data_IF_842623630078
#
_entry.id   IF_842623630078
#
_cell.length_a   1.000
_cell.length_b   1.000
_cell.length_c   1.000
_cell.angle_alpha   90.00
_cell.angle_beta   90.00
_cell.angle_gamma   90.00
#
_symmetry.space_group_name_H-M   'P 1'
#
loop_
_entity.id
_entity.type
_entity.pdbx_description
1 polymer ?
#
# COMPACT_ATOMS: atom_id res chain seq x y z
N UNK A 1 61.64 14.24 53.66
CA UNK A 1 63.18 14.92 53.65
C UNK A 1 63.39 15.46 52.25
N UNK A 2 63.42 16.26 52.17
CA UNK A 2 63.74 17.47 50.78
C UNK A 2 62.96 17.56 49.95
N UNK A 3 62.39 18.90 49.49
CA UNK A 3 62.80 19.76 49.31
C UNK A 3 62.67 20.31 47.78
N UNK A 4 61.68 20.90 46.97
CA UNK A 4 61.99 22.21 46.64
C UNK A 4 63.02 22.67 45.55
N UNK A 5 62.45 22.99 44.68
CA UNK A 5 63.26 23.89 43.72
C UNK A 5 61.84 24.43 42.53
N UNK A 6 61.74 25.92 43.04
CA UNK A 6 60.81 27.08 41.82
C UNK A 6 62.15 27.50 40.65
N UNK A 7 61.88 27.85 39.47
CA UNK A 7 62.60 29.00 39.08
C UNK A 7 61.59 29.63 38.42
N UNK A 8 61.35 30.82 38.30
CA UNK A 8 60.55 31.73 37.40
C UNK A 8 61.25 32.28 35.78
N UNK A 9 61.20 32.96 35.73
CA UNK A 9 60.91 33.60 34.54
C UNK A 9 61.63 34.15 32.98
N UNK A 10 60.88 34.25 31.69
CA UNK A 10 60.88 35.94 31.10
C UNK A 10 60.65 35.84 29.79
N UNK A 11 59.21 36.89 29.37
CA UNK A 11 59.29 37.42 28.73
C UNK A 11 60.04 38.22 28.15
N UNK A 12 60.22 38.57 26.61
CA UNK A 12 59.49 39.36 25.82
C UNK A 12 59.52 39.15 24.08
N UNK A 13 58.36 39.71 23.62
CA UNK A 13 58.38 39.92 22.13
C UNK A 13 58.82 38.98 21.04
N UNK A 14 57.82 39.10 19.94
CA UNK A 14 58.12 39.80 18.56
C UNK A 14 56.84 39.08 17.85
N UNK A 15 56.31 40.44 17.11
CA UNK A 15 55.06 39.95 16.31
C UNK A 15 55.30 39.15 14.63
N UNK A 16 54.38 38.30 14.56
CA UNK A 16 55.00 37.99 13.02
C UNK A 16 53.42 37.99 12.40
N UNK A 17 53.01 38.90 10.93
CA UNK A 17 51.85 38.86 10.43
C UNK A 17 52.01 37.36 9.65
N UNK A 18 50.61 36.89 9.33
CA UNK A 18 49.84 36.03 8.61
C UNK A 18 48.68 36.44 8.12
N UNK A 19 48.62 37.41 7.09
CA UNK A 19 47.82 36.80 6.01
C UNK A 19 46.16 35.97 6.05
N UNK A 20 45.32 36.33 6.28
CA UNK A 20 44.13 35.46 6.20
C UNK A 20 43.85 34.15 5.20
N UNK A 21 42.99 33.48 5.29
CA UNK A 21 42.29 32.65 4.73
C UNK A 21 41.03 32.49 5.91
N UNK A 22 39.94 33.24 5.78
CA UNK A 22 38.41 32.83 5.87
C UNK A 22 37.53 31.78 4.88
N UNK A 23 38.42 30.71 4.68
CA UNK A 23 37.76 29.85 4.22
C UNK A 23 36.36 29.74 4.54
N UNK A 24 35.14 30.10 3.94
CA UNK A 24 34.37 29.84 3.97
C UNK A 24 33.54 28.18 4.09
N UNK A 25 34.14 27.45 4.66
CA UNK A 25 33.73 26.26 4.88
C UNK A 25 31.85 26.27 4.20
N UNK A 26 31.71 26.45 3.27
CA UNK A 26 30.26 25.97 3.37
C UNK A 26 29.81 24.33 3.08
N UNK A 27 29.75 23.73 4.75
CA UNK A 27 29.04 22.79 5.47
C UNK A 27 28.44 22.76 4.95
N UNK A 28 28.07 21.44 3.46
CA UNK A 28 26.65 20.92 3.30
C UNK A 28 25.99 20.51 4.17
N UNK A 29 25.10 21.45 4.50
CA UNK A 29 23.96 21.46 5.28
C UNK A 29 23.35 20.28 5.38
N UNK A 30 23.49 19.24 6.82
CA UNK A 30 23.10 18.01 6.82
C UNK A 30 21.77 18.00 6.20
N UNK A 31 21.11 17.30 5.76
CA UNK A 31 19.43 17.31 5.07
C UNK A 31 18.90 17.08 6.27
N UNK A 32 17.68 17.35 6.34
CA UNK A 32 17.10 17.86 7.88
C UNK A 32 16.04 16.79 7.57
N UNK A 33 16.16 15.87 8.60
CA UNK A 33 14.84 14.65 8.64
C UNK A 33 13.92 14.61 8.25
N UNK A 34 13.19 14.04 7.56
CA UNK A 34 12.19 14.18 6.60
C UNK A 34 10.86 14.35 7.52
N UNK A 35 10.89 13.46 8.88
CA UNK A 35 9.20 14.46 9.82
C UNK A 35 9.55 15.82 10.19
N UNK A 36 11.16 15.91 9.86
CA UNK A 36 11.39 17.40 10.36
C UNK A 36 10.88 18.53 9.62
N UNK A 37 11.29 18.21 8.06
CA UNK A 37 10.46 18.89 6.79
C UNK A 37 9.34 18.99 6.64
N UNK A 38 8.27 17.26 7.04
CA UNK A 38 7.07 17.47 6.83
C UNK A 38 6.49 18.86 8.20
N UNK A 39 6.92 18.32 9.24
CA UNK A 39 6.55 19.30 10.67
C UNK A 39 6.47 20.56 10.28
N UNK A 40 7.67 20.91 9.51
CA UNK A 40 8.00 22.33 9.77
C UNK A 40 6.85 22.98 8.17
N UNK A 41 6.88 22.12 7.37
CA UNK A 41 6.22 22.40 6.21
C UNK A 41 4.66 22.79 6.73
N UNK A 42 3.86 22.14 7.30
CA UNK A 42 3.08 22.03 7.73
C UNK A 42 2.31 23.27 8.94
N UNK A 43 3.42 23.72 9.41
CA UNK A 43 3.58 25.12 10.53
C UNK A 43 3.30 26.17 9.51
N UNK A 44 4.34 26.15 8.85
CA UNK A 44 3.90 27.32 7.85
C UNK A 44 2.79 27.18 7.41
N UNK A 45 2.30 26.47 6.85
CA UNK A 45 0.82 26.21 5.84
C UNK A 45 -0.25 26.98 7.25
N UNK A 46 -0.15 26.30 8.42
CA UNK A 46 -0.95 26.55 9.13
C UNK A 46 -0.76 28.17 10.00
N UNK A 47 0.34 28.49 9.96
CA UNK A 47 0.87 30.38 10.30
C UNK A 47 0.38 30.81 8.93
N UNK A 48 -0.59 30.34 7.78
CA UNK A 48 -0.88 31.00 6.27
C UNK A 48 0.78 31.98 5.94
N UNK A 49 1.85 31.55 5.95
CA UNK A 49 3.33 31.99 5.28
C UNK A 49 3.55 31.33 3.80
N UNK A 50 2.27 31.41 3.12
CA UNK A 50 2.33 30.78 2.12
C UNK A 50 3.51 30.77 1.06
N UNK A 51 4.24 31.78 0.58
CA UNK A 51 5.48 31.77 -0.22
C UNK A 51 6.30 30.72 0.98
N UNK A 52 6.19 30.69 2.00
CA UNK A 52 7.65 29.96 2.64
C UNK A 52 7.13 28.46 3.25
N UNK A 53 6.09 28.47 2.97
CA UNK A 53 5.25 27.22 3.01
C UNK A 53 5.30 25.93 1.65
N UNK A 54 4.86 26.80 1.02
CA UNK A 54 4.86 26.47 -1.16
C UNK A 54 6.18 25.55 -1.02
N UNK A 55 7.39 26.90 -1.03
CA UNK A 55 8.83 26.46 -0.80
C UNK A 55 9.47 25.38 -0.12
N UNK A 56 8.62 25.01 1.39
CA UNK A 56 9.16 23.96 1.70
C UNK A 56 8.75 22.78 1.55
N UNK A 57 6.86 22.50 1.11
CA UNK A 57 6.58 21.67 0.50
C UNK A 57 7.34 21.19 -0.88
N UNK A 58 7.52 21.77 -1.72
CA UNK A 58 8.43 21.65 -2.89
C UNK A 58 10.00 21.48 -2.50
N UNK A 59 10.71 21.53 -1.42
CA UNK A 59 11.59 20.77 -0.93
C UNK A 59 11.49 19.66 -0.46
N UNK A 60 10.63 19.17 0.58
CA UNK A 60 9.99 17.94 1.40
C UNK A 60 9.31 16.73 -0.04
N UNK A 61 8.40 17.21 -1.32
CA UNK A 61 8.45 16.73 -2.58
C UNK A 61 9.58 15.80 -2.89
N UNK A 62 10.70 16.79 -3.28
CA UNK A 62 11.84 15.78 -3.51
C UNK A 62 12.44 15.20 -2.87
N UNK A 63 12.41 15.54 -1.44
CA UNK A 63 13.26 14.76 -0.64
C UNK A 63 12.30 13.46 -0.04
N UNK A 64 10.83 13.19 -0.53
CA UNK A 64 10.09 12.18 -0.40
C UNK A 64 10.70 11.17 -1.29
N UNK A 65 11.46 9.94 -0.79
CA UNK A 65 11.59 8.75 -1.33
C UNK A 65 10.43 7.76 -2.45
N UNK A 66 9.13 8.46 -2.10
CA UNK A 66 8.19 7.45 -2.59
C UNK A 66 7.08 8.45 -3.02
N UNK A 67 6.14 7.81 -4.60
CA UNK A 67 5.84 9.03 -5.48
C UNK A 67 4.39 9.25 -4.94
N UNK A 68 3.90 8.49 -4.37
CA UNK A 68 2.59 9.25 -3.35
C UNK A 68 2.58 10.13 -2.81
N UNK A 69 3.61 9.86 -1.73
CA UNK A 69 3.99 11.20 -0.69
C UNK A 69 5.08 12.63 -1.60
N UNK A 70 5.45 12.00 -2.60
CA UNK A 70 5.91 12.94 -3.49
C UNK A 70 4.15 13.94 -4.82
N UNK A 71 3.83 13.18 -4.70
CA UNK A 71 2.98 13.57 -5.61
C UNK A 71 1.81 14.49 -4.68
N UNK A 72 1.58 14.04 -3.21
CA UNK A 72 0.62 15.15 -2.29
C UNK A 72 1.61 16.10 -1.62
N UNK A 73 2.89 15.96 -1.53
CA UNK A 73 3.36 17.00 -1.11
C UNK A 73 3.70 18.44 -2.46
N UNK A 74 4.04 17.98 -3.82
CA UNK A 74 3.54 18.85 -5.24
C UNK A 74 2.51 19.24 -4.93
N UNK A 75 1.44 18.47 -4.89
CA UNK A 75 0.15 19.33 -4.70
C UNK A 75 -0.21 20.45 -4.09
N UNK A 76 0.30 20.13 -2.83
CA UNK A 76 0.07 20.72 -1.19
C UNK A 76 1.38 22.30 -1.64
N UNK A 77 2.34 22.10 -2.54
CA UNK A 77 3.10 22.84 -2.80
C UNK A 77 2.33 23.75 -3.84
N UNK A 78 1.49 22.87 -4.68
CA UNK A 78 0.77 23.89 -5.90
C UNK A 78 -0.10 24.78 -5.13
N UNK A 79 -0.97 24.67 -4.12
CA UNK A 79 -2.19 25.17 -3.74
C UNK A 79 -1.23 26.35 -2.60
N UNK A 80 -0.06 26.22 -1.93
CA UNK A 80 0.34 26.83 -1.13
C UNK A 80 1.26 28.34 -2.51
N UNK A 81 1.86 27.78 -3.54
CA UNK A 81 2.13 28.69 -4.69
C UNK A 81 1.14 29.55 -4.97
N UNK A 82 -0.39 29.06 -5.47
CA UNK A 82 -1.25 30.22 -5.89
C UNK A 82 -1.69 31.05 -4.69
N UNK A 83 -1.83 30.74 -3.69
CA UNK A 83 -2.22 31.08 -2.67
C UNK A 83 -1.75 32.75 -2.10
N UNK A 84 -0.28 32.01 -2.81
CA UNK A 84 1.04 33.07 -2.49
C UNK A 84 1.03 33.94 -3.73
N UNK A 85 0.44 33.91 -4.89
CA UNK A 85 0.04 34.60 -6.11
C UNK A 85 1.00 34.19 -7.35
N UNK A 86 1.90 33.29 -7.21
CA UNK A 86 2.86 32.87 -7.90
C UNK A 86 2.07 31.34 -8.77
N UNK A 87 1.42 32.20 -10.00
CA UNK A 87 0.43 31.30 -10.27
C UNK A 87 1.24 30.21 -11.44
N UNK A 88 2.70 30.50 -12.07
CA UNK A 88 3.77 29.96 -12.41
C UNK A 88 4.30 29.28 -11.77
N UNK A 89 5.12 28.69 -10.54
CA UNK A 89 5.49 28.14 -10.08
C UNK A 89 4.44 27.16 -9.35
N UNK A 90 3.15 27.49 -9.17
CA UNK A 90 1.86 26.96 -8.72
C UNK A 90 1.68 25.70 -9.76
N UNK A 91 1.53 26.16 -11.23
CA UNK A 91 1.47 25.40 -12.09
C UNK A 91 2.72 24.19 -12.35
N UNK A 92 3.37 24.19 -12.23
CA UNK A 92 4.96 23.86 -12.32
C UNK A 92 4.49 23.01 -11.58
N UNK A 93 4.03 23.37 -9.81
CA UNK A 93 4.13 21.83 -9.06
C UNK A 93 2.96 21.01 -8.87
N UNK A 94 1.98 21.54 -9.86
CA UNK A 94 0.38 20.76 -9.79
C UNK A 94 0.89 19.72 -11.33
N UNK A 95 1.85 20.64 -12.15
CA UNK A 95 2.27 19.57 -13.34
C UNK A 95 3.42 18.42 -12.69
N UNK A 96 4.54 18.90 -11.65
CA UNK A 96 4.94 17.51 -11.03
C UNK A 96 4.00 16.62 -10.17
N UNK A 97 2.80 16.75 -9.38
CA UNK A 97 1.89 16.27 -8.49
C UNK A 97 1.53 15.30 -9.79
N UNK A 98 1.11 16.11 -10.87
CA UNK A 98 0.34 14.66 -11.69
C UNK A 98 1.38 14.02 -11.92
N UNK A 99 2.45 14.12 -12.27
CA UNK A 99 3.61 13.55 -13.38
C UNK A 99 3.79 12.17 -12.16
N UNK A 100 3.84 12.46 -10.60
CA UNK A 100 4.07 11.92 -9.76
C UNK A 100 2.76 10.80 -9.11
N UNK A 101 1.56 11.10 -10.11
CA UNK A 101 0.57 10.17 -10.27
C UNK A 101 -0.41 10.58 -9.44
N UNK A 102 -0.58 12.08 -8.90
CA UNK A 102 -2.09 13.07 -8.97
C UNK A 102 -3.37 12.79 -10.06
N UNK A 103 -3.96 12.41 -9.72
CA UNK A 103 -4.89 12.15 -10.75
C UNK A 103 -6.30 12.34 -10.03
N UNK A 104 -6.77 13.08 -9.30
CA UNK A 104 -7.95 13.61 -8.39
C UNK A 104 -8.51 14.91 -8.97
N UNK A 105 -8.90 15.08 -10.25
CA UNK A 105 -9.20 16.01 -11.16
C UNK A 105 -10.83 16.77 -10.65
N UNK A 106 -11.48 15.98 -9.85
CA UNK A 106 -12.42 16.49 -8.99
C UNK A 106 -12.05 17.38 -8.23
N UNK A 107 -11.50 17.02 -6.80
CA UNK A 107 -10.30 17.60 -6.08
C UNK A 107 -9.92 19.32 -6.27
N UNK A 108 -9.40 18.83 -8.38
CA UNK A 108 -8.01 19.99 -8.12
C UNK A 108 -9.16 21.15 -8.73
N UNK A 109 -10.41 20.80 -9.25
CA UNK A 109 -11.11 21.67 -9.79
C UNK A 109 -11.95 22.48 -8.91
N UNK A 110 -11.97 21.96 -7.79
CA UNK A 110 -12.97 22.07 -6.74
C UNK A 110 -11.88 23.19 -5.45
N UNK A 111 -11.08 22.43 -5.74
CA UNK A 111 -10.03 23.48 -4.41
C UNK A 111 -9.87 25.27 -4.45
N UNK A 112 -10.04 25.25 -3.83
CA UNK A 112 -10.26 26.64 -3.40
C UNK A 112 -8.81 27.75 -3.43
N UNK A 113 -7.61 26.69 -2.86
CA UNK A 113 -6.25 27.23 -3.14
C UNK A 113 -5.76 27.46 -4.26
N UNK A 114 -6.34 26.57 -5.52
CA UNK A 114 -6.04 26.70 -6.96
C UNK A 114 -7.10 27.37 -7.47
N UNK A 115 -7.86 28.68 -7.02
CA UNK A 115 -8.73 29.75 -8.17
C UNK A 115 -8.32 30.50 -8.87
N UNK A 116 -6.87 31.00 -8.48
CA UNK A 116 -5.93 31.77 -9.34
C UNK A 116 -5.65 30.96 -10.64
N UNK A 117 -5.60 29.82 -10.79
CA UNK A 117 -5.18 29.32 -11.49
C UNK A 117 -6.17 28.60 -12.72
N UNK A 118 -7.87 28.43 -12.51
CA UNK A 118 -8.56 27.97 -12.89
C UNK A 118 -8.92 28.86 -14.56
N UNK A 119 -8.83 29.79 -14.93
CA UNK A 119 -9.05 30.50 -16.06
C UNK A 119 -7.58 30.07 -17.10
N UNK A 120 -6.43 29.56 -16.21
CA UNK A 120 -5.58 29.38 -17.26
C UNK A 120 -5.48 27.73 -18.42
N UNK A 121 -5.10 28.24 -19.64
CA UNK A 121 -4.85 27.40 -20.44
C UNK A 121 -4.00 25.83 -20.13
N UNK A 122 -3.30 25.76 -18.98
CA UNK A 122 -2.38 25.00 -18.82
C UNK A 122 -2.50 24.18 -17.56
N UNK A 123 -3.96 24.83 -16.47
CA UNK A 123 -4.57 23.85 -15.05
C UNK A 123 -5.27 23.04 -16.45
N UNK A 124 -6.22 23.76 -16.90
CA UNK A 124 -7.35 22.49 -18.11
C UNK A 124 -6.76 21.61 -18.65
N UNK A 125 -5.60 22.04 -18.90
CA UNK A 125 -4.52 20.81 -19.88
C UNK A 125 -4.47 19.90 -18.60
N UNK A 126 -3.97 20.35 -17.76
CA UNK A 126 -3.77 19.44 -16.64
C UNK A 126 -4.59 18.72 -15.94
N UNK A 127 -5.88 19.33 -15.74
CA UNK A 127 -7.35 18.70 -15.46
C UNK A 127 -7.57 17.45 -16.25
N UNK A 128 -7.67 18.16 -17.57
CA UNK A 128 -7.55 16.95 -18.61
C UNK A 128 -6.76 15.41 -18.36
N UNK A 129 -5.74 15.31 -18.26
CA UNK A 129 -4.55 14.88 -18.44
C UNK A 129 -5.12 13.70 -16.52
N UNK A 130 -5.12 14.34 -15.78
CA UNK A 130 -5.85 13.59 -14.80
C UNK A 130 -7.23 13.13 -14.97
N UNK A 131 -8.40 13.66 -15.59
CA UNK A 131 -9.64 13.07 -16.10
C UNK A 131 -9.82 11.98 -16.88
N UNK A 132 -8.34 12.20 -17.84
CA UNK A 132 -8.05 10.91 -18.93
C UNK A 132 -8.11 9.59 -17.91
N UNK A 133 -6.70 9.63 -16.82
CA UNK A 133 -6.15 8.98 -15.81
C UNK A 133 -7.51 8.19 -15.22
N UNK A 134 -8.20 8.95 -14.54
CA UNK A 134 -9.36 8.50 -14.31
C UNK A 134 -10.03 7.73 -15.27
N UNK A 135 -10.91 8.21 -16.52
CA UNK A 135 -11.70 7.77 -16.82
C UNK A 135 -10.89 6.41 -17.80
N UNK A 136 -9.63 6.23 -17.83
CA UNK A 136 -9.24 5.06 -17.90
C UNK A 136 -9.48 3.95 -16.76
N UNK A 137 -9.35 4.63 -15.69
CA UNK A 137 -9.87 3.34 -14.07
C UNK A 137 -11.11 3.04 -14.45
N UNK A 138 -12.10 3.61 -14.96
CA UNK A 138 -13.89 3.12 -14.82
C UNK A 138 -13.84 2.07 -16.50
N UNK A 139 -12.70 1.57 -16.95
CA UNK A 139 -12.78 0.62 -17.85
C UNK A 139 -11.81 -0.37 -17.90
N UNK A 140 -12.16 -1.64 -17.33
CA UNK A 140 -11.13 -2.66 -16.67
C UNK A 140 -10.21 -2.94 -17.94
N UNK A 141 -11.09 -3.29 -19.08
CA UNK A 141 -9.51 -3.65 -20.33
C UNK A 141 -8.34 -2.45 -20.31
N UNK A 142 -8.13 -1.30 -19.47
CA UNK A 142 -7.36 -0.65 -19.60
C UNK A 142 -6.34 -0.46 -18.33
N UNK A 143 -6.54 -1.31 -17.94
CA UNK A 143 -5.85 -1.90 -16.42
C UNK A 143 -4.40 -2.62 -16.94
N UNK A 144 -3.63 -2.26 -16.50
CA UNK A 144 -2.50 -2.22 -16.61
C UNK A 144 -1.50 -3.80 -15.71
N UNK A 145 -1.02 -4.77 -15.97
CA UNK A 145 -0.50 -5.68 -15.34
C UNK A 145 0.97 -5.59 -15.29
N UNK A 146 1.60 -4.95 -14.16
CA UNK A 146 3.03 -4.77 -14.02
C UNK A 146 4.00 -6.16 -13.73
N UNK A 147 4.72 -6.67 -14.38
CA UNK A 147 5.31 -7.66 -13.93
C UNK A 147 6.91 -7.38 -13.92
N UNK A 148 7.27 -6.33 -14.26
CA UNK A 148 8.51 -5.93 -14.66
C UNK A 148 9.67 -5.97 -13.29
N UNK A 149 8.86 -5.96 -12.17
CA UNK A 149 9.30 -6.23 -10.89
C UNK A 149 9.98 -7.38 -10.49
N UNK A 150 9.35 -8.78 -10.91
CA UNK A 150 9.44 -9.92 -11.48
C UNK A 150 11.34 -10.58 -11.87
N UNK A 151 10.78 -9.74 -13.21
CA UNK A 151 12.33 -9.91 -13.69
C UNK A 151 13.50 -9.17 -13.40
N UNK A 152 13.39 -7.89 -12.63
CA UNK A 152 14.59 -7.15 -12.42
C UNK A 152 15.04 -8.32 -10.93
N UNK A 153 13.75 -8.82 -10.05
CA UNK A 153 13.99 -9.70 -9.03
C UNK A 153 14.59 -10.95 -9.48
N UNK A 154 14.55 -11.25 -10.57
CA UNK A 154 15.39 -12.69 -10.70
C UNK A 154 16.36 -12.21 -11.33
N UNK A 155 16.97 -10.96 -11.86
CA UNK A 155 18.12 -10.50 -12.73
C UNK A 155 19.10 -10.32 -11.70
N UNK A 156 18.38 -9.18 -10.14
CA UNK A 156 19.33 -9.65 -9.04
C UNK A 156 19.63 -10.65 -8.35
N UNK A 157 18.75 -11.37 -8.33
CA UNK A 157 18.78 -12.87 -7.67
C UNK A 157 19.75 -13.88 -8.03
N UNK A 158 19.92 -14.31 -9.43
CA UNK A 158 21.34 -14.28 -10.26
C UNK A 158 22.53 -13.32 -10.10
N UNK A 159 22.62 -12.25 -10.15
CA UNK A 159 23.87 -11.65 -10.11
C UNK A 159 24.25 -11.33 -8.31
N UNK A 160 23.30 -12.21 -7.25
CA UNK A 160 23.20 -11.92 -6.12
C UNK A 160 24.25 -13.45 -5.64
N UNK A 161 23.74 -14.37 -6.19
CA UNK A 161 24.04 -15.53 -6.18
C UNK A 161 25.72 -15.42 -6.73
N UNK A 162 26.32 -15.11 -7.32
CA UNK A 162 27.40 -15.04 -7.76
C UNK A 162 28.55 -14.19 -7.52
N UNK A 163 27.64 -12.87 -6.02
CA UNK A 163 28.53 -12.07 -5.25
C UNK A 163 27.59 -12.19 -3.84
N UNK A 164 27.66 -13.43 -2.62
CA UNK A 164 26.75 -13.17 -1.65
C UNK A 164 26.67 -11.48 -1.21
N UNK A 165 28.32 -11.50 -1.02
CA UNK A 165 28.96 -10.69 0.19
C UNK A 165 28.67 -9.05 -0.75
N UNK A 166 27.78 -9.10 -1.97
CA UNK A 166 27.08 -7.66 -1.89
C UNK A 166 26.03 -7.86 -2.08
N UNK A 167 25.02 -9.62 -2.01
CA UNK A 167 23.65 -9.44 -2.14
C UNK A 167 22.72 -8.15 -1.54
N UNK A 168 22.81 -7.63 -0.83
CA UNK A 168 22.13 -6.72 -0.65
C UNK A 168 22.36 -5.08 -1.42
N UNK A 169 23.44 -4.72 -1.44
CA UNK A 169 23.77 -3.77 -2.76
C UNK A 169 23.12 -4.07 -3.75
N UNK A 170 23.13 -5.08 -4.42
CA UNK A 170 22.73 -5.58 -5.99
C UNK A 170 21.43 -5.60 -5.78
N UNK A 171 20.54 -5.91 -4.86
CA UNK A 171 18.94 -5.52 -4.82
C UNK A 171 18.83 -4.56 -4.60
N UNK A 172 19.42 -3.63 -3.83
CA UNK A 172 19.20 -2.41 -3.79
C UNK A 172 19.21 -1.51 -5.26
N UNK A 173 20.31 -2.09 -6.14
CA UNK A 173 20.77 -1.05 -7.24
C UNK A 173 20.02 -1.87 -7.86
N UNK A 174 19.57 -3.20 -8.20
CA UNK A 174 18.69 -3.90 -9.86
C UNK A 174 17.68 -4.30 -9.55
N UNK A 175 16.65 -4.00 -8.13
CA UNK A 175 15.48 -4.80 -7.98
C UNK A 175 14.89 -3.01 -7.41
N UNK A 176 15.10 -2.75 -6.24
CA UNK A 176 14.54 -1.65 -5.57
C UNK A 176 14.87 -0.26 -6.52
N UNK A 177 16.23 0.10 -7.03
CA UNK A 177 16.47 1.12 -7.61
C UNK A 177 15.76 1.01 -9.35
N UNK A 178 15.30 0.28 -10.05
CA UNK A 178 14.25 0.14 -10.75
C UNK A 178 13.24 -0.14 -10.58
N UNK A 179 12.78 0.03 -9.42
CA UNK A 179 11.27 -0.74 -9.00
C UNK A 179 10.50 0.21 -10.04
N UNK A 180 9.04 -0.38 -10.37
CA UNK A 180 7.78 0.15 -10.48
C UNK A 180 7.85 0.86 -9.19
N UNK A 181 6.34 1.85 -9.92
CA UNK A 181 6.02 2.27 -8.72
C UNK A 181 4.80 1.71 -7.65
N UNK A 182 4.48 0.32 -7.55
CA UNK A 182 3.84 -0.61 -6.82
C UNK A 182 4.73 -1.24 -6.04
N UNK A 183 6.07 -1.35 -6.68
CA UNK A 183 6.96 -2.03 -5.75
C UNK A 183 7.91 -1.11 -4.60
N UNK A 184 8.00 0.32 -5.16
CA UNK A 184 8.27 1.41 -4.32
C UNK A 184 7.27 1.31 -3.38
N UNK A 185 5.77 1.39 -3.09
CA UNK A 185 4.73 1.31 -2.32
C UNK A 185 4.81 -0.35 -1.81
N UNK A 186 4.74 -1.02 -1.90
CA UNK A 186 5.46 -2.43 -1.13
C UNK A 186 6.22 -2.54 -0.62
N UNK A 187 7.99 -1.91 -1.05
CA UNK A 187 8.88 -1.74 -0.33
C UNK A 187 8.13 -0.81 1.26
N UNK A 188 7.67 -0.11 1.03
CA UNK A 188 7.24 0.83 1.78
C UNK A 188 6.27 0.73 3.22
N UNK A 189 5.14 -0.38 2.48
CA UNK A 189 4.17 -0.64 3.22
C UNK A 189 4.67 -2.11 3.98
N UNK A 190 5.82 -2.89 3.37
CA UNK A 190 6.04 -4.48 3.36
C UNK A 190 7.38 -4.61 3.57
N UNK A 191 8.21 -4.51 3.13
CA UNK A 191 9.35 -5.07 2.77
C UNK A 191 10.33 -4.30 3.96
N UNK A 192 10.27 -2.84 3.91
CA UNK A 192 10.95 -1.94 5.06
C UNK A 192 11.80 -1.60 5.04
N UNK A 193 12.85 -2.99 4.94
CA UNK A 193 14.26 -2.62 4.53
C UNK A 193 14.64 -4.07 3.70
N UNK A 194 16.25 -3.39 2.95
CA UNK A 194 16.34 -4.75 1.93
C UNK A 194 17.23 -5.84 2.47
N UNK A 195 17.56 -5.40 3.74
CA UNK A 195 18.22 -6.83 4.75
C UNK A 195 17.30 -7.68 5.11
N UNK A 196 16.14 -7.02 5.25
CA UNK A 196 14.74 -8.28 5.92
C UNK A 196 14.38 -9.49 4.63
N UNK A 197 14.39 -9.16 3.07
CA UNK A 197 14.20 -9.49 1.97
C UNK A 197 15.94 -10.32 2.12
N UNK A 198 17.06 -10.08 2.07
CA UNK A 198 18.15 -10.95 2.07
C UNK A 198 18.47 -11.56 3.03
N UNK A 199 17.51 -11.19 4.47
CA UNK A 199 17.66 -12.23 5.53
C UNK A 199 16.39 -13.55 4.74
N UNK A 200 15.16 -13.45 4.79
CA UNK A 200 14.31 -13.94 3.94
C UNK A 200 14.92 -15.03 2.76
N UNK A 201 15.34 -14.72 2.10
CA UNK A 201 16.37 -15.12 0.86
C UNK A 201 17.52 -16.01 1.37
N UNK A 202 18.19 -16.09 2.56
CA UNK A 202 18.99 -16.61 3.09
C UNK A 202 18.40 -17.75 3.91
N UNK A 203 17.29 -17.75 4.52
CA UNK A 203 16.77 -18.43 5.01
C UNK A 203 15.61 -19.54 4.64
N UNK A 204 15.36 -19.15 2.94
CA UNK A 204 14.01 -20.07 2.54
C UNK A 204 14.85 -20.01 0.91
N UNK A 205 16.12 -20.20 1.01
CA UNK A 205 16.33 -20.81 -0.74
C UNK A 205 15.74 -21.71 -1.32
N UNK A 206 15.55 -22.20 -0.58
CA UNK A 206 15.04 -23.63 -1.39
C UNK A 206 13.24 -23.48 -2.01
N UNK A 207 12.91 -22.36 -1.59
CA UNK A 207 10.99 -22.17 -1.82
C UNK A 207 11.49 -20.62 -2.88
N UNK A 208 12.73 -20.18 -2.76
CA UNK A 208 12.58 -19.08 -3.90
C UNK A 208 13.48 -19.43 -5.35
N UNK A 209 14.10 -20.43 -4.87
CA UNK A 209 14.24 -21.51 -6.22
C UNK A 209 13.22 -21.61 -7.19
N UNK A 210 12.67 -22.29 -6.41
CA UNK A 210 11.37 -23.20 -7.08
C UNK A 210 10.58 -22.60 -7.92
N UNK A 211 10.05 -21.72 -6.82
CA UNK A 211 8.84 -20.72 -7.27
C UNK A 211 9.23 -19.50 -8.69
N UNK A 212 10.63 -19.62 -9.06
CA UNK A 212 10.68 -18.62 -10.88
C UNK A 212 9.76 -18.92 -11.21
N UNK A 213 10.12 -20.41 -12.12
CA UNK A 213 9.39 -20.58 -13.01
C UNK A 213 7.74 -19.91 -13.28
N UNK A 214 7.43 -20.49 -12.36
CA UNK A 214 5.61 -20.02 -11.13
C UNK A 214 5.75 -18.34 -11.62
N UNK A 215 6.48 -18.07 -11.05
CA UNK A 215 5.94 -16.27 -11.29
C UNK A 215 6.43 -15.46 -12.06
N UNK A 216 7.54 -16.19 -13.20
CA UNK A 216 7.16 -15.84 -14.72
C UNK A 216 5.94 -16.26 -15.53
N UNK A 217 4.79 -17.11 -15.20
CA UNK A 217 3.79 -17.03 -15.46
C UNK A 217 2.81 -16.26 -14.89
N UNK A 218 2.91 -15.22 -14.26
CA UNK A 218 1.65 -14.21 -13.72
C UNK A 218 0.90 -13.71 -14.32
N UNK A 219 1.75 -13.21 -16.18
CA UNK A 219 1.25 -12.27 -16.83
C UNK A 219 0.39 -13.21 -17.67
N UNK A 220 0.10 -14.33 -17.51
CA UNK A 220 -1.44 -15.29 -18.55
C UNK A 220 -2.22 -15.49 -17.67
N UNK A 221 -2.33 -14.96 -16.33
CA UNK A 221 -3.44 -14.64 -15.58
C UNK A 221 -4.50 -13.73 -15.93
N UNK A 222 -3.68 -12.41 -16.84
CA UNK A 222 -4.41 -11.45 -17.28
C UNK A 222 -5.72 -11.82 -17.85
N UNK A 223 -5.89 -12.71 -18.84
CA UNK A 223 -7.48 -12.37 -19.18
C UNK A 223 -8.49 -13.16 -17.90
N UNK A 224 -8.06 -13.81 -16.75
CA UNK A 224 -9.14 -14.12 -16.24
C UNK A 224 -9.33 -13.32 -14.74
N UNK A 225 -8.27 -12.09 -14.79
CA UNK A 225 -8.65 -11.07 -13.90
C UNK A 225 -9.24 -10.36 -14.35
N UNK A 226 -9.38 -10.25 -15.70
CA UNK A 226 -9.76 -9.03 -16.24
C UNK A 226 -11.63 -9.68 -16.80
N UNK A 227 -11.61 -10.89 -16.55
CA UNK A 227 -13.15 -11.38 -16.54
C UNK A 227 -13.96 -11.15 -15.67
N UNK A 228 -13.30 -11.18 -14.20
CA UNK A 228 -13.35 -10.85 -12.33
C UNK A 228 -13.75 -9.34 -12.79
N UNK A 229 -13.07 -8.38 -13.20
CA UNK A 229 -13.16 -6.86 -13.44
C UNK A 229 -14.54 -6.68 -14.36
N UNK A 230 -14.49 -7.84 -15.53
CA UNK A 230 -15.91 -7.09 -16.42
C UNK A 230 -17.06 -7.70 -15.09
N UNK A 231 -17.19 -8.56 -14.69
CA UNK A 231 -18.37 -9.39 -13.59
C UNK A 231 -17.99 -7.81 -12.26
N UNK A 232 -17.72 -7.80 -11.82
CA UNK A 232 -17.71 -6.56 -10.79
C UNK A 232 -18.14 -5.39 -11.97
N UNK A 233 -18.03 -4.85 -12.92
CA UNK A 233 -18.32 -3.85 -14.02
C UNK A 233 -19.54 -4.11 -13.60
N UNK A 234 -20.49 -5.33 -14.41
CA UNK A 234 -21.76 -5.39 -14.65
C UNK A 234 -22.71 -5.58 -13.10
N UNK A 235 -22.21 -5.88 -12.05
CA UNK A 235 -22.87 -5.88 -11.30
C UNK A 235 -22.72 -4.35 -10.34
N UNK A 236 -21.75 -3.99 -10.26
CA UNK A 236 -21.25 -2.13 -9.72
C UNK A 236 -20.92 -1.32 -11.30
N UNK A 237 -21.29 -1.45 -11.61
CA UNK A 237 -21.42 0.13 -12.97
C UNK A 237 -20.51 1.38 -12.62
N UNK A 238 -20.59 1.79 -11.38
CA UNK A 238 -19.31 3.25 -10.85
C UNK A 238 -18.03 2.64 -10.41
N UNK A 239 -17.88 1.34 -10.51
CA UNK A 239 -16.56 0.58 -10.22
C UNK A 239 -15.52 1.35 -11.15
N UNK A 240 -14.15 1.34 -10.57
CA UNK A 240 -12.65 2.13 -10.77
C UNK A 240 -12.09 0.53 -10.61
N UNK A 241 -11.27 0.81 -11.44
CA UNK A 241 -9.74 -0.58 -11.89
C UNK A 241 -8.64 -0.13 -11.61
N UNK A 242 -7.60 -0.47 -10.62
CA UNK A 242 -6.81 0.18 -10.52
C UNK A 242 -5.95 -0.66 -11.18
N UNK A 243 -4.33 0.01 -11.85
CA UNK A 243 -3.58 -0.99 -12.12
C UNK A 243 -3.24 -1.94 -11.13
N UNK A 244 -2.45 -3.25 -11.43
CA UNK A 244 -2.01 -4.42 -10.86
C UNK A 244 -0.44 -4.80 -11.09
N UNK A 245 0.11 -4.42 -9.73
CA UNK A 245 1.70 -4.55 -9.49
C UNK A 245 2.38 -6.08 -9.27
N UNK A 246 3.04 -7.05 -10.04
CA UNK A 246 3.13 -7.84 -9.46
C UNK A 246 4.49 -8.00 -8.56
N UNK A 247 4.64 -8.54 -7.01
CA UNK A 247 6.34 -8.11 -7.20
C UNK A 247 6.61 -9.42 -6.15
N UNK A 248 7.95 -9.43 -6.03
CA UNK A 248 8.72 -10.24 -4.96
C UNK A 248 9.25 -9.92 -4.14
N UNK A 249 8.46 -9.89 -2.67
CA UNK A 249 8.63 -9.57 -1.36
C UNK A 249 9.37 -11.13 -0.56
N UNK A 250 8.98 -10.97 0.75
CA UNK A 250 9.36 -11.60 1.78
C UNK A 250 8.14 -12.32 2.54
N UNK A 251 7.41 -12.66 1.70
CA UNK A 251 6.13 -12.87 2.21
C UNK A 251 5.14 -12.67 3.14
N UNK A 252 5.56 -11.44 2.85
CA UNK A 252 5.04 -10.48 3.83
C UNK A 252 3.83 -10.06 3.76
N UNK A 253 3.27 -9.98 2.42
CA UNK A 253 2.06 -9.87 1.83
C UNK A 253 1.35 -10.13 0.47
N UNK A 254 0.13 -10.81 0.99
CA UNK A 254 -0.39 -11.87 -0.28
C UNK A 254 -1.08 -10.35 -1.31
N UNK A 255 -1.69 -9.69 -0.87
CA UNK A 255 -2.31 -8.55 -1.60
C UNK A 255 -2.27 -7.13 -0.74
N UNK A 256 -1.87 -5.75 -1.29
CA UNK A 256 -2.73 -4.70 -0.44
C UNK A 256 -3.18 -3.57 -1.50
N UNK A 257 -4.31 -3.25 -1.20
CA UNK A 257 -4.59 -1.81 -2.42
C UNK A 257 -3.86 -0.57 -1.47
N UNK A 258 -3.70 0.25 -2.57
CA UNK A 258 -2.77 1.28 -2.66
C UNK A 258 -3.40 2.43 -3.77
N UNK A 259 -2.79 3.79 -3.17
CA UNK A 259 -3.95 4.87 -4.24
C UNK A 259 -3.03 4.74 -6.02
N UNK A 260 -1.86 3.93 -5.58
CA UNK A 260 -1.20 3.60 -7.08
C UNK A 260 -1.61 2.57 -7.81
N UNK A 261 -2.57 1.68 -7.33
CA UNK A 261 -3.04 0.63 -7.17
C UNK A 261 -3.10 -0.81 -6.65
N UNK A 262 -3.22 -1.94 -7.15
CA UNK A 262 -3.20 -3.33 -6.03
C UNK A 262 -1.55 -4.27 -6.56
N UNK A 263 -0.97 -3.88 -4.95
CA UNK A 263 -0.01 -4.70 -5.06
C UNK A 263 0.20 -6.25 -4.50
N UNK A 264 0.30 -7.42 -5.72
CA UNK A 264 0.46 -8.81 -5.44
C UNK A 264 1.67 -9.58 -4.86
N UNK A 265 1.81 -10.04 -3.88
CA UNK A 265 3.00 -10.61 -3.40
C UNK A 265 3.10 -12.26 -4.28
N UNK A 266 3.91 -11.85 -5.29
CA UNK A 266 4.15 -12.93 -6.46
C UNK A 266 4.26 -14.42 -5.83
N UNK A 267 5.31 -13.82 -4.89
CA UNK A 267 5.86 -15.25 -3.83
C UNK A 267 5.10 -16.06 -2.97
N UNK A 268 3.95 -15.38 -3.03
CA UNK A 268 2.62 -15.68 -1.78
C UNK A 268 1.69 -16.71 -2.78
N UNK A 269 2.09 -16.63 -4.48
CA UNK A 269 0.64 -16.72 -5.61
C UNK A 269 1.67 -17.91 -6.23
N UNK A 270 3.03 -18.52 -6.16
CA UNK A 270 3.32 -19.16 -7.32
C UNK A 270 3.30 -20.97 -6.66
N UNK A 271 2.95 -21.48 -5.79
CA UNK A 271 2.86 -22.84 -5.00
C UNK A 271 2.41 -24.17 -6.42
N UNK A 272 3.08 -24.91 -6.27
CA UNK A 272 2.64 -26.37 -7.48
C UNK A 272 3.27 -27.13 -6.44
N UNK A 273 2.94 -28.78 -7.08
CA UNK A 273 3.51 -29.59 -6.13
C UNK A 273 4.71 -30.25 -5.77
N UNK A 274 6.21 -28.83 -6.63
CA UNK A 274 7.38 -29.41 -6.85
C UNK A 274 7.90 -28.28 -5.86
N UNK A 275 7.42 -27.44 -5.67
CA UNK A 275 7.39 -26.23 -4.76
C UNK A 275 8.23 -26.86 -3.49
N UNK A 276 8.83 -27.12 -2.51
CA UNK A 276 9.34 -27.01 -1.30
C UNK A 276 8.62 -26.36 -0.28
N UNK A 277 7.96 -26.91 0.88
CA UNK A 277 6.87 -26.03 1.56
C UNK A 277 7.97 -26.44 3.22
N UNK A 278 8.99 -26.80 3.18
CA UNK A 278 9.96 -27.03 4.39
C UNK A 278 10.55 -26.08 5.21
N UNK A 279 10.87 -25.06 4.57
CA UNK A 279 11.16 -23.59 4.79
C UNK A 279 10.50 -22.91 5.61
N UNK A 280 8.85 -23.17 5.37
CA UNK A 280 7.83 -22.25 5.28
C UNK A 280 7.70 -22.26 6.88
N UNK A 281 7.01 -21.44 7.49
CA UNK A 281 6.16 -21.52 8.19
C UNK A 281 4.74 -22.19 8.46
N UNK A 282 3.87 -22.51 9.63
CA UNK A 282 2.89 -23.44 9.39
C UNK A 282 1.69 -22.13 8.85
N UNK A 283 1.79 -20.84 9.22
CA UNK A 283 1.06 -20.18 8.27
C UNK A 283 1.65 -19.63 6.84
N UNK A 284 2.73 -19.63 6.66
CA UNK A 284 3.16 -19.46 5.47
C UNK A 284 2.59 -20.71 4.46
N UNK A 285 2.78 -21.36 4.98
CA UNK A 285 2.59 -22.84 4.26
C UNK A 285 0.76 -23.31 3.85
N UNK A 286 -0.03 -22.63 4.64
CA UNK A 286 -1.46 -22.42 4.90
C UNK A 286 -1.73 -21.43 4.12
N UNK A 287 -1.15 -20.38 3.74
CA UNK A 287 -1.88 -18.98 3.26
C UNK A 287 -0.38 -19.23 1.36
N UNK A 288 0.41 -19.98 1.67
CA UNK A 288 0.36 -20.19 0.05
C UNK A 288 -0.13 -20.89 -0.72
N UNK A 289 -0.33 -20.33 -2.09
CA UNK A 289 -1.50 -20.64 -3.12
C UNK A 289 -0.99 -21.07 -4.69
N UNK A 290 -1.43 -21.73 -5.61
CA UNK A 290 -1.11 -21.91 -6.79
C UNK A 290 -1.60 -20.51 -7.65
N UNK A 291 -0.84 -20.10 -8.49
CA UNK A 291 -0.84 -19.09 -9.84
C UNK A 291 -2.73 -19.06 -9.98
N UNK A 292 -3.62 -20.29 -9.87
CA UNK A 292 -5.00 -20.35 -10.50
C UNK A 292 -5.50 -19.37 -9.67
N UNK A 293 -5.44 -18.82 -8.57
CA UNK A 293 -6.17 -18.37 -7.34
C UNK A 293 -5.34 -16.71 -7.39
N UNK A 294 -4.76 -15.94 -8.28
CA UNK A 294 -4.04 -14.80 -8.53
C UNK A 294 -5.28 -13.91 -9.00
N UNK A 295 -6.39 -14.66 -9.57
CA UNK A 295 -7.82 -13.40 -10.42
C UNK A 295 -8.39 -13.52 -8.89
N UNK A 296 -8.56 -14.15 -7.86
CA UNK A 296 -9.75 -14.10 -6.91
C UNK A 296 -8.81 -13.09 -5.55
N UNK A 297 -7.25 -12.87 -5.97
CA UNK A 297 -6.77 -12.83 -4.90
C UNK A 297 -6.74 -10.72 -5.68
N UNK A 298 -6.51 -10.86 -6.71
CA UNK A 298 -6.82 -9.58 -7.22
C UNK A 298 -8.15 -8.57 -7.18
N UNK A 299 -9.11 -9.58 -7.32
CA UNK A 299 -10.93 -9.36 -7.26
C UNK A 299 -10.54 -8.71 -5.30
N UNK A 300 -10.16 -9.80 -4.54
CA UNK A 300 -9.98 -9.01 -3.29
C UNK A 300 -9.67 -7.91 -2.89
N UNK A 301 -8.72 -7.26 -3.34
CA UNK A 301 -7.93 -6.22 -3.38
C UNK A 301 -8.29 -5.48 -4.12
N UNK A 302 -9.12 -5.43 -5.67
CA UNK A 302 -9.65 -4.53 -6.09
C UNK A 302 -11.16 -4.36 -5.20
N UNK A 303 -11.73 -5.16 -4.50
CA UNK A 303 -12.78 -4.68 -3.58
C UNK A 303 -12.35 -3.51 -2.82
N UNK A 304 -10.96 -3.80 -2.11
CA UNK A 304 -10.44 -2.25 -1.22
C UNK A 304 -10.50 -1.18 -1.57
N UNK A 305 -9.86 -1.23 -3.04
CA UNK A 305 -9.71 0.33 -4.00
C UNK A 305 -11.01 0.66 -4.37
N UNK A 306 -12.36 -0.15 -4.07
CA UNK A 306 -13.59 0.26 -3.99
C UNK A 306 -13.95 0.98 -2.73
N UNK A 307 -14.00 -0.08 -1.80
CA UNK A 307 -14.66 0.41 -0.13
C UNK A 307 -14.19 1.89 -0.04
N UNK A 308 -15.69 2.73 0.18
CA UNK A 308 -14.69 3.58 1.27
C UNK A 308 -14.34 4.31 2.51
N UNK A 309 -13.74 4.99 2.53
CA UNK A 309 -12.76 4.73 3.79
C UNK A 309 -14.03 4.96 4.96
N UNK A 310 -14.52 3.82 5.51
CA UNK A 310 -15.20 3.79 7.24
C UNK A 310 -14.62 3.24 7.82
N UNK A 311 -13.52 3.94 8.03
CA UNK A 311 -12.69 3.21 9.00
C UNK A 311 -13.18 3.48 10.75
N UNK A 312 -14.23 2.70 10.88
CA UNK A 312 -15.14 2.22 11.92
C UNK A 312 -13.35 1.88 12.60
N UNK A 313 -13.37 2.05 14.12
CA UNK A 313 -12.28 1.60 14.66
C UNK A 313 -12.41 0.31 15.07
N UNK A 314 -13.92 -0.63 15.03
CA UNK A 314 -14.47 -1.55 15.59
C UNK A 314 -14.53 -2.88 14.92
N UNK A 315 -13.96 -4.01 15.20
CA UNK A 315 -13.54 -5.22 14.82
C UNK A 315 -15.04 -5.35 13.80
N UNK A 316 -16.18 -5.37 14.07
CA UNK A 316 -17.23 -5.06 13.12
C UNK A 316 -17.26 -4.81 11.82
N UNK A 317 -16.24 -3.74 11.68
CA UNK A 317 -16.13 -2.93 10.60
C UNK A 317 -14.93 -4.06 9.79
N UNK A 318 -13.93 -3.81 10.57
CA UNK A 318 -13.05 -4.50 10.02
C UNK A 318 -13.50 -5.76 9.56
N UNK A 319 -14.04 -6.82 9.99
CA UNK A 319 -14.55 -8.50 9.77
C UNK A 319 -15.49 -7.87 8.66
N UNK A 320 -16.34 -7.01 8.66
CA UNK A 320 -17.26 -7.23 7.38
C UNK A 320 -16.69 -6.44 6.23
N UNK A 321 -15.48 -5.46 6.09
CA UNK A 321 -14.86 -5.25 5.15
C UNK A 321 -13.58 -6.06 4.51
N UNK A 322 -13.25 -7.00 5.09
CA UNK A 322 -12.46 -8.05 4.57
C UNK A 322 -13.56 -9.12 4.47
N UNK A 323 -14.22 -9.15 5.00
CA UNK A 323 -15.32 -10.88 4.50
C UNK A 323 -16.06 -10.17 3.16
N UNK A 324 -16.56 -8.74 3.00
CA UNK A 324 -16.61 -8.34 1.47
C UNK A 324 -16.10 -8.31 0.90
N UNK A 325 -14.71 -8.00 0.88
CA UNK A 325 -13.89 -8.19 -0.07
C UNK A 325 -13.37 -9.50 -1.03
N UNK A 326 -13.75 -10.80 0.24
CA UNK A 326 -13.45 -11.95 -0.33
C UNK A 326 -14.97 -12.46 -0.92
N UNK A 327 -16.45 -11.92 -0.57
CA UNK A 327 -17.10 -12.56 -0.54
C UNK A 327 -17.65 -12.03 -2.16
N UNK A 328 -17.30 -10.59 -2.21
CA UNK A 328 -17.45 -10.13 -3.55
C UNK A 328 -16.15 -10.59 -5.04
N UNK A 329 -15.25 -10.88 -4.23
CA UNK A 329 -14.08 -11.73 -4.92
C UNK A 329 -14.53 -13.21 -5.43
N UNK A 330 -14.97 -13.56 -4.76
CA UNK A 330 -15.55 -15.16 -5.10
C UNK A 330 -17.19 -15.15 -5.93
N UNK A 331 -17.78 -13.99 -5.78
CA UNK A 331 -19.13 -13.73 -6.54
C UNK A 331 -18.82 -13.42 -8.15
N UNK A 332 -17.83 -13.00 -8.30
CA UNK A 332 -17.25 -12.22 -9.54
C UNK A 332 -15.61 -13.25 -10.01
N UNK A 333 -15.24 -14.16 -9.76
CA UNK A 333 -14.43 -15.04 -10.03
C UNK A 333 -14.51 -16.36 -9.78
N UNK A 334 -15.45 -16.76 -9.04
CA UNK A 334 -16.22 -17.90 -8.59
C UNK A 334 -14.98 -18.76 -7.78
N UNK A 335 -14.30 -17.87 -7.16
CA UNK A 335 -12.98 -18.35 -6.55
C UNK A 335 -13.28 -17.71 -5.00
N UNK A 336 -13.01 -18.58 -3.95
CA UNK A 336 -12.99 -18.04 -2.46
C UNK A 336 -11.51 -17.48 -2.38
N UNK A 337 -11.34 -16.29 -1.90
CA UNK A 337 -9.65 -15.89 -1.80
C UNK A 337 -9.20 -16.82 -0.72
N UNK A 338 -9.89 -16.33 0.35
CA UNK A 338 -9.70 -17.30 1.69
C UNK A 338 -9.96 -18.63 2.07
N UNK A 339 -10.43 -19.81 0.72
CA UNK A 339 -11.36 -20.82 1.02
C UNK A 339 -10.84 -21.82 2.30
N UNK A 340 -9.49 -21.75 2.76
CA UNK A 340 -9.10 -22.32 3.72
C UNK A 340 -9.77 -22.01 5.37
N UNK A 341 -10.64 -21.09 5.34
CA UNK A 341 -11.23 -20.66 6.36
C UNK A 341 -13.01 -21.58 6.99
N UNK A 342 -13.14 -21.65 5.03
CA UNK A 342 -14.52 -22.19 4.97
C UNK A 342 -14.90 -23.76 6.07
N UNK A 343 -13.67 -24.99 5.79
CA UNK A 343 -14.63 -26.11 6.61
C UNK A 343 -14.42 -25.79 7.86
N UNK A 344 -13.50 -24.71 8.80
CA UNK A 344 -13.21 -24.51 10.09
C UNK A 344 -14.79 -23.48 10.64
N UNK A 345 -14.72 -22.57 9.95
CA UNK A 345 -16.25 -21.53 9.54
C UNK A 345 -17.20 -22.13 9.79
N UNK A 346 -17.49 -23.12 9.07
CA UNK A 346 -18.98 -23.91 8.42
C UNK A 346 -18.91 -24.98 10.14
N UNK A 347 -17.96 -25.92 10.47
CA UNK A 347 -18.03 -26.71 11.81
C UNK A 347 -18.59 -25.76 12.79
N UNK A 348 -17.98 -24.33 13.17
CA UNK A 348 -17.72 -23.88 14.36
C UNK A 348 -18.82 -22.04 14.35
N UNK A 349 -19.75 -22.57 13.39
CA UNK A 349 -20.26 -21.15 12.93
C UNK A 349 -20.94 -20.14 14.03
N UNK A 350 -21.68 -21.36 14.52
CA UNK A 350 -22.19 -21.04 15.91
C UNK A 350 -21.29 -20.27 17.00
N UNK A 351 -20.95 -21.03 17.41
CA UNK A 351 -19.61 -20.56 18.53
C UNK A 351 -18.66 -19.40 18.25
N UNK A 352 -18.63 -19.42 16.75
CA UNK A 352 -17.39 -18.67 16.69
C UNK A 352 -18.48 -17.07 16.86
N UNK A 353 -19.73 -17.12 15.95
CA UNK A 353 -20.67 -16.13 16.32
C UNK A 353 -21.21 -15.47 17.55
N UNK A 354 -20.86 -16.36 18.79
CA UNK A 354 -21.01 -16.03 20.08
C UNK A 354 -19.90 -15.46 20.45
N UNK A 355 -18.79 -15.63 20.20
CA UNK A 355 -17.46 -15.04 20.64
C UNK A 355 -17.24 -13.63 19.79
N UNK A 356 -17.80 -13.65 19.14
CA UNK A 356 -17.86 -12.41 17.83
C UNK A 356 -18.46 -11.53 18.60
N UNK A 357 -19.74 -11.92 19.04
CA UNK A 357 -20.65 -10.82 19.25
C UNK A 357 -20.48 -9.92 20.70
N UNK A 358 -19.52 -11.00 21.25
CA UNK A 358 -18.52 -10.22 22.53
C UNK A 358 -18.01 -9.06 22.29
N UNK A 359 -17.05 -9.13 21.26
CA UNK A 359 -15.98 -8.23 20.74
C UNK A 359 -16.76 -7.29 19.99
N UNK A 360 -17.41 -7.45 18.75
CA UNK A 360 -17.22 -6.98 17.65
C UNK A 360 -17.35 -5.30 17.86
N UNK A 361 -18.21 -4.85 19.03
CA UNK A 361 -18.24 -3.16 19.50
C UNK A 361 -16.69 -2.81 19.78
N UNK A 362 -15.87 -3.55 19.98
CA UNK A 362 -14.72 -2.27 20.17
C UNK A 362 -13.52 -2.85 19.44
N UNK A 363 -12.30 -2.24 19.96
CA UNK A 363 -11.64 -1.55 18.45
C UNK A 363 -10.02 -3.01 18.51
N UNK A 364 -10.54 -4.18 19.69
CA UNK A 364 -9.03 -4.76 19.34
C UNK A 364 -9.69 -6.03 18.77
N UNK A 365 -8.91 -6.42 17.50
CA UNK A 365 -8.75 -6.90 16.28
C UNK A 365 -8.08 -8.35 16.64
N UNK A 366 -7.52 -8.22 17.63
CA UNK A 366 -6.50 -9.57 17.24
C UNK A 366 -6.69 -10.61 17.56
N UNK A 367 -7.57 -11.02 17.99
CA UNK A 367 -8.21 -12.53 18.06
C UNK A 367 -8.97 -13.13 17.19
N UNK A 368 -9.41 -11.79 15.93
CA UNK A 368 -10.13 -12.26 14.85
C UNK A 368 -9.62 -12.01 13.11
N UNK A 369 -8.33 -11.04 13.10
CA UNK A 369 -7.62 -10.21 11.78
C UNK A 369 -6.36 -9.86 12.31
N UNK A 370 -5.47 -10.55 11.30
CA UNK A 370 -4.05 -10.20 11.46
C UNK A 370 -3.64 -11.21 12.43
N UNK A 371 -4.03 -11.98 13.09
CA UNK A 371 -3.20 -12.73 14.30
C UNK A 371 -2.65 -14.38 13.58
N UNK A 372 -1.76 -14.17 13.18
CA UNK A 372 -1.34 -15.21 12.34
C UNK A 372 -0.12 -15.90 13.46
N UNK A 373 0.08 -15.33 14.55
CA UNK A 373 0.42 -16.30 15.93
C UNK A 373 -0.41 -16.77 16.34
N UNK A 374 -1.66 -17.04 16.03
CA UNK A 374 -2.71 -18.39 16.86
C UNK A 374 -3.10 -19.22 15.38
N UNK A 375 -2.30 -18.85 14.77
CA UNK A 375 -2.37 -20.62 13.52
C UNK A 375 -2.05 -21.78 14.27
N UNK A 376 -3.17 -22.63 14.58
CA UNK A 376 -3.07 -24.03 14.96
C UNK A 376 -2.96 -25.14 13.29
N UNK A 377 -2.70 -26.13 13.79
CA UNK A 377 -2.94 -27.08 13.03
C UNK A 377 -4.34 -27.48 12.78
N UNK A 378 -5.53 -26.99 14.18
CA UNK A 378 -6.70 -27.21 14.36
C UNK A 378 -7.76 -25.91 14.18
N UNK A 379 -6.93 -24.68 13.79
CA UNK A 379 -7.77 -23.84 13.81
C UNK A 379 -6.92 -22.20 13.14
N UNK A 380 -7.44 -22.12 12.65
CA UNK A 380 -6.81 -21.13 11.28
C UNK A 380 -7.39 -20.15 12.05
N UNK A 381 -5.77 -18.62 11.88
CA UNK A 381 -5.96 -17.48 11.81
C UNK A 381 -7.26 -16.81 11.01
N UNK A 382 -7.31 -15.40 11.21
CA UNK A 382 -8.36 -14.44 10.34
C UNK A 382 -9.48 -14.70 10.32
N UNK A 383 -10.47 -15.82 10.88
CA UNK A 383 -11.36 -16.24 11.43
C UNK A 383 -12.55 -14.78 11.15
N UNK A 384 -12.09 -13.46 11.19
CA UNK A 384 -13.11 -12.50 11.48
C UNK A 384 -13.54 -11.86 9.70
N UNK A 385 -12.64 -12.88 8.90
CA UNK A 385 -12.73 -12.64 7.36
C UNK A 385 -14.12 -13.57 7.34
N UNK A 386 -13.90 -14.87 8.13
CA UNK A 386 -15.06 -15.93 7.40
C UNK A 386 -16.39 -14.93 7.78
N UNK A 387 -16.45 -14.40 9.33
CA UNK A 387 -17.63 -13.71 9.77
C UNK A 387 -18.21 -12.66 8.94
N UNK A 388 -17.22 -11.46 8.86
CA UNK A 388 -17.84 -10.98 7.91
C UNK A 388 -18.69 -11.23 6.64
N UNK A 389 -17.78 -12.62 5.64
CA UNK A 389 -18.12 -12.93 4.76
C UNK A 389 -19.73 -13.27 4.73
N UNK A 390 -19.63 -13.74 5.79
CA UNK A 390 -21.39 -14.50 6.49
C UNK A 390 -22.33 -13.68 6.36
N UNK A 391 -21.70 -12.39 6.99
CA UNK A 391 -23.14 -11.28 7.47
C UNK A 391 -23.39 -10.55 6.08
N UNK A 392 -22.22 -10.19 5.07
CA UNK A 392 -22.34 -10.41 3.63
C UNK A 392 -22.91 -11.41 2.68
N UNK A 393 -22.49 -12.27 2.87
CA UNK A 393 -23.69 -13.33 1.75
C UNK A 393 -24.83 -13.53 2.51
N UNK A 394 -25.29 -13.35 3.98
CA UNK A 394 -26.68 -13.46 4.48
C UNK A 394 -27.20 -11.76 4.07
N UNK A 395 -26.92 -10.80 4.05
CA UNK A 395 -27.59 -9.56 3.36
C UNK A 395 -27.68 -9.87 1.41
N UNK A 396 -26.40 -10.30 0.97
CA UNK A 396 -27.03 -10.26 -0.86
C UNK A 396 -28.15 -11.48 -1.06
N UNK A 397 -28.31 -12.45 -0.32
CA UNK A 397 -29.15 -13.66 -0.58
C UNK A 397 -30.66 -12.73 -0.54
N UNK A 398 -30.83 -11.55 1.08
CA UNK A 398 -32.04 -11.39 1.45
C UNK A 398 -32.37 -10.43 0.80
N UNK A 399 -31.69 -9.67 -0.07
CA UNK A 399 -32.13 -8.61 -1.47
C UNK A 399 -31.94 -9.06 -2.67
N UNK A 400 -33.90 -8.78 -3.49
CA UNK A 400 -33.89 -9.11 -4.69
C UNK A 400 -33.00 -8.50 -5.63
N UNK A 401 -32.78 -7.37 -5.58
CA UNK A 401 -31.80 -6.56 -6.41
C UNK A 401 -30.15 -6.89 -6.67
N UNK A 402 -29.48 -7.49 -6.84
CA UNK A 402 -28.45 -8.05 -6.23
C UNK A 402 -27.09 -6.87 -7.22
N UNK A 403 -27.74 -5.93 -7.54
CA UNK A 403 -27.02 -5.00 -7.91
C UNK A 403 -26.94 -4.19 -6.36
N UNK A 404 -28.54 -3.94 -6.38
CA UNK A 404 -28.50 -2.91 -5.11
C UNK A 404 -27.66 -3.31 -3.82
N UNK A 405 -27.80 -4.86 -3.80
CA UNK A 405 -26.47 -5.13 -3.16
C UNK A 405 -25.17 -5.37 -2.85
N UNK A 406 -24.91 -5.30 -3.88
CA UNK A 406 -23.61 -5.16 -3.96
C UNK A 406 -23.09 -3.49 -3.74
N UNK A 407 -23.86 -2.65 -4.36
CA UNK A 407 -23.87 -1.21 -4.09
C UNK A 407 -23.94 -0.82 -2.39
N UNK A 408 -24.90 -1.05 -1.60
CA UNK A 408 -25.12 -1.26 -0.05
C UNK A 408 -23.72 -1.24 0.83
N UNK A 409 -23.41 -2.67 -0.01
CA UNK A 409 -22.01 -3.34 0.63
C UNK A 409 -21.16 -1.95 0.54
N UNK A 410 -20.88 -1.71 -0.89
CA UNK A 410 -19.46 -0.40 -1.20
C UNK A 410 -19.75 0.49 -0.42
N UNK A 411 -20.83 0.86 -0.03
CA UNK A 411 -21.35 2.23 0.78
C UNK A 411 -22.02 2.50 1.59
N UNK A 412 -21.53 1.18 2.52
CA UNK A 412 -21.79 1.02 4.31
C UNK A 412 -21.45 2.50 4.61
N UNK A 413 -22.42 2.88 5.44
CA UNK A 413 -21.92 4.00 6.22
C UNK A 413 -22.40 3.88 7.70
N UNK A 414 -22.92 3.01 8.31
CA UNK A 414 -23.21 2.04 9.34
C UNK A 414 -23.08 0.81 9.38
N UNK A 415 -21.86 0.45 10.39
CA UNK A 415 -21.99 -1.08 10.05
C UNK A 415 -22.74 -1.73 11.26
N UNK A 416 -22.97 -1.31 12.22
CA UNK A 416 -24.55 -2.33 13.27
C UNK A 416 -25.79 -2.24 12.19
N UNK A 417 -25.60 -1.08 11.21
CA UNK A 417 -27.38 -1.09 10.79
C UNK A 417 -27.48 -1.82 9.45
N UNK A 418 -25.96 -1.90 9.03
CA UNK A 418 -25.87 -3.14 8.02
C UNK A 418 -25.81 -4.62 8.56
N UNK A 419 -25.47 -4.94 9.63
CA UNK A 419 -25.54 -5.76 10.35
C UNK A 419 -27.13 -6.32 10.72
N UNK A 420 -28.04 -5.65 11.05
CA UNK A 420 -29.22 -5.91 11.21
C UNK A 420 -29.99 -6.33 9.65
N UNK A 421 -29.67 -5.34 8.84
CA UNK A 421 -30.38 -5.41 7.79
C UNK A 421 -29.85 -6.56 6.87
N UNK A 422 -28.78 -7.31 7.34
CA UNK A 422 -28.21 -8.59 6.68
C UNK A 422 -29.50 -9.56 7.48
N UNK A 423 -29.61 -10.04 8.66
CA UNK A 423 -30.51 -10.83 9.49
C UNK A 423 -29.80 -11.98 9.76
N UNK A 424 -28.29 -12.29 9.73
CA UNK A 424 -27.38 -13.09 9.72
C UNK A 424 -27.85 -13.61 11.14
N UNK A 425 -28.17 -12.97 12.47
CA UNK A 425 -28.28 -13.29 13.66
C UNK A 425 -29.28 -14.78 13.13
N UNK A 426 -30.37 -13.94 13.12
CA UNK A 426 -31.64 -14.62 13.27
C UNK A 426 -31.69 -16.02 12.02
N UNK A 427 -31.11 -15.77 11.08
CA UNK A 427 -30.79 -16.70 9.86
C UNK A 427 -30.12 -17.90 10.33
N UNK A 428 -28.74 -17.72 11.19
CA UNK A 428 -28.50 -18.48 11.98
C UNK A 428 -28.77 -19.46 13.02
N UNK A 429 -29.90 -18.76 14.02
CA UNK A 429 -30.66 -19.29 14.85
C UNK A 429 -31.53 -20.11 14.25
N UNK A 430 -31.47 -20.30 13.41
CA UNK A 430 -32.85 -21.08 12.31
C UNK A 430 -32.45 -22.04 11.78
N UNK A 431 -30.76 -22.65 11.60
CA UNK A 431 -29.80 -23.23 11.22
C UNK A 431 -29.51 -24.48 12.37
#
# INVERSE_FOLDING_TARGET
>A
MKAILRFRSLLPTVALLLIGYAAKAQQAAVPMPLDSLRARARQLAVAKQYPQAAARYATLARAEPHRSAQASAFYNAACYYALAGDTNQALRQLGAAQKAGYTNADHTRQDSDLNSLRAMPQFQALLKRMEQATARQANPEQVRFVTTDIDNFWRAYDHAARDPARRQQILEREYFGKASVGLEDYFDLKIRQVNRLVQKLDTTPAYYQAIRSNTLQIAAMKPQVLAGFRKLKELYPPARFADVYFVIGGFNSGGTATPNGLLIGADMRARSPEVPLHELSLWDRNNSGPLAEIPSIVAHEQIHFLQKNTAGASLLSGAINEGMADFLAELTTGQQPNARLQPYGDAHEKALWAEFKREMAGSNWGNWIANSDQETPDKPADLGYYVGYRICQAYYDAIPDKKQAVYDMLNIGDFPAFLQKSRYEQKLANR
#
